data_IF_593027788895
#
_entry.id   IF_593027788895
#
_cell.length_a   1.000
_cell.length_b   1.000
_cell.length_c   1.000
_cell.angle_alpha   90.00
_cell.angle_beta   90.00
_cell.angle_gamma   90.00
#
_symmetry.space_group_name_H-M   'P 1'
#
loop_
_entity.id
_entity.type
_entity.pdbx_description
1 polymer ?
#
# COMPACT_ATOMS: atom_id res chain seq x y z
N UNK A 1 8.89 6.14 3.95
CA UNK A 1 10.08 7.22 3.76
C UNK A 1 11.00 7.07 5.01
N UNK A 2 10.75 6.34 5.97
CA UNK A 2 11.25 6.18 7.40
C UNK A 2 12.86 5.47 6.76
N UNK A 3 12.86 4.27 5.84
CA UNK A 3 13.65 3.74 5.62
C UNK A 3 14.75 4.39 4.58
N UNK A 4 14.44 5.18 3.52
CA UNK A 4 15.40 6.42 2.62
C UNK A 4 15.89 7.36 3.78
N UNK A 5 14.74 8.02 4.97
CA UNK A 5 15.35 9.13 5.71
C UNK A 5 17.05 8.48 6.32
N UNK A 6 16.86 7.17 7.29
CA UNK A 6 18.00 5.89 7.85
C UNK A 6 18.78 6.09 6.72
N UNK A 7 18.76 5.52 5.57
CA UNK A 7 20.00 5.32 4.53
C UNK A 7 20.13 6.96 4.35
N UNK A 8 20.08 7.87 4.04
CA UNK A 8 20.14 9.31 3.88
C UNK A 8 20.89 9.39 4.93
N UNK A 9 20.40 9.64 6.72
CA UNK A 9 21.00 9.68 7.79
C UNK A 9 22.73 8.77 7.63
N UNK A 10 22.41 7.18 7.56
CA UNK A 10 23.45 6.66 7.98
C UNK A 10 24.40 7.53 6.98
N UNK A 11 24.53 7.43 5.57
CA UNK A 11 25.51 7.80 4.18
C UNK A 11 25.87 8.78 5.17
N UNK A 12 25.42 10.25 5.78
CA UNK A 12 25.84 11.05 5.82
C UNK A 12 26.64 11.43 7.04
N UNK A 13 26.51 10.28 8.28
CA UNK A 13 27.14 10.65 9.02
C UNK A 13 28.38 9.22 9.10
N UNK A 14 28.27 8.22 8.24
CA UNK A 14 29.34 7.43 7.22
C UNK A 14 30.54 8.47 7.07
N UNK A 15 29.93 9.13 6.25
CA UNK A 15 30.67 9.99 5.57
C UNK A 15 31.68 11.57 6.42
N UNK A 16 31.06 11.74 7.46
CA UNK A 16 31.21 12.62 8.70
C UNK A 16 32.44 12.05 8.96
N UNK A 17 32.04 10.85 9.50
CA UNK A 17 33.50 10.16 10.55
C UNK A 17 34.19 10.20 9.56
N UNK A 18 34.63 9.46 7.88
CA UNK A 18 35.51 9.54 7.33
C UNK A 18 36.28 11.03 6.86
N UNK A 19 35.78 12.32 7.62
CA UNK A 19 36.85 13.40 7.69
C UNK A 19 37.40 13.61 8.68
N UNK A 20 36.38 12.89 9.90
CA UNK A 20 37.59 13.14 11.22
C UNK A 20 38.08 12.09 11.39
N UNK A 21 39.41 12.63 10.72
CA UNK A 21 40.55 11.70 11.33
C UNK A 21 40.70 10.41 11.28
N UNK A 22 41.46 9.87 10.28
CA UNK A 22 41.58 8.58 9.57
C UNK A 22 42.29 7.50 10.51
N UNK A 23 43.03 8.49 12.05
CA UNK A 23 44.23 7.68 12.56
C UNK A 23 44.04 7.06 14.20
N UNK A 24 42.74 7.08 14.34
CA UNK A 24 42.30 6.46 16.01
C UNK A 24 40.96 5.45 15.63
N UNK A 25 41.82 4.34 14.81
CA UNK A 25 40.36 3.18 14.46
C UNK A 25 40.96 2.31 15.86
N UNK A 26 40.60 2.58 16.80
CA UNK A 26 40.76 1.43 17.60
C UNK A 26 39.15 1.00 18.37
N UNK A 27 38.68 2.42 18.37
CA UNK A 27 36.81 2.16 18.94
C UNK A 27 35.90 2.75 18.24
N UNK A 28 35.59 2.43 17.29
CA UNK A 28 34.54 2.90 16.26
C UNK A 28 32.88 2.58 17.41
N UNK A 29 33.04 4.06 18.21
CA UNK A 29 31.98 3.98 19.01
C UNK A 29 30.42 4.61 17.93
N UNK A 30 29.29 3.47 18.71
CA UNK A 30 28.22 3.67 17.91
C UNK A 30 27.85 4.94 17.36
N UNK A 31 27.61 5.68 16.37
CA UNK A 31 27.04 7.21 16.17
C UNK A 31 25.99 7.69 17.67
N UNK A 32 26.64 8.17 18.95
CA UNK A 32 25.61 8.58 20.12
C UNK A 32 24.69 9.30 19.54
N UNK A 33 23.28 7.92 19.40
CA UNK A 33 21.65 8.70 18.93
C UNK A 33 21.32 9.51 19.88
N UNK A 34 21.76 10.82 19.92
CA UNK A 34 21.64 11.49 20.97
C UNK A 34 19.87 11.68 20.75
N UNK A 35 19.22 10.74 19.96
CA UNK A 35 17.48 11.03 20.99
C UNK A 35 17.25 10.07 21.99
N UNK A 36 17.50 11.21 23.39
CA UNK A 36 16.96 10.97 24.01
C UNK A 36 15.36 9.59 23.88
N UNK A 37 14.66 9.08 24.89
CA UNK A 37 13.23 8.53 24.89
C UNK A 37 12.21 9.57 24.62
N UNK A 38 12.70 10.81 24.71
CA UNK A 38 11.81 11.70 24.85
C UNK A 38 12.01 12.62 23.24
N UNK A 39 13.03 11.98 22.43
CA UNK A 39 12.69 12.68 20.81
C UNK A 39 12.26 11.67 19.96
N UNK A 40 11.48 10.63 20.99
CA UNK A 40 10.80 9.71 19.64
C UNK A 40 9.79 10.83 19.09
N UNK A 41 9.16 10.38 18.18
CA UNK A 41 8.32 10.91 17.33
C UNK A 41 6.67 10.69 18.12
N UNK A 42 6.28 11.09 18.40
CA UNK A 42 4.61 11.07 19.11
C UNK A 42 3.59 10.28 18.30
N UNK A 43 3.21 9.29 18.70
CA UNK A 43 1.80 8.67 17.77
C UNK A 43 1.20 9.49 16.83
N UNK A 44 0.84 8.66 16.16
CA UNK A 44 -0.10 10.03 14.81
C UNK A 44 -1.30 10.26 15.41
N UNK A 45 -2.28 9.38 16.07
CA UNK A 45 -3.26 10.35 17.00
C UNK A 45 -3.40 11.26 18.61
N UNK A 46 -1.73 11.31 18.95
CA UNK A 46 -1.51 12.50 18.92
C UNK A 46 -1.03 13.74 18.40
N UNK A 47 -0.62 13.41 17.13
CA UNK A 47 -0.16 14.50 16.46
C UNK A 47 -1.27 15.17 15.68
N UNK A 48 -2.44 14.35 15.13
CA UNK A 48 -4.16 14.69 14.59
C UNK A 48 -4.96 14.15 14.81
N UNK A 49 -6.16 14.93 15.69
CA UNK A 49 -7.36 14.51 15.59
C UNK A 49 -7.91 13.70 14.74
N UNK A 50 -8.17 12.13 14.37
CA UNK A 50 -8.50 11.53 13.30
C UNK A 50 -9.92 11.78 13.42
N UNK A 51 -10.65 12.64 12.97
CA UNK A 51 -12.12 12.28 13.07
C UNK A 51 -12.78 11.46 12.77
N UNK A 52 -13.57 10.66 13.28
CA UNK A 52 -14.25 8.84 12.82
C UNK A 52 -15.60 9.72 12.92
N UNK A 53 -16.62 9.52 11.25
CA UNK A 53 -18.02 9.43 11.59
C UNK A 53 -18.58 8.42 12.35
N UNK A 54 -19.78 8.43 12.83
CA UNK A 54 -20.43 7.46 13.26
C UNK A 54 -20.39 6.15 12.43
N UNK A 55 -21.02 6.62 10.59
CA UNK A 55 -21.39 5.58 10.14
C UNK A 55 -20.16 5.13 9.86
N UNK A 56 -19.33 5.93 9.88
CA UNK A 56 -17.61 4.78 9.18
C UNK A 56 -17.38 3.85 10.14
N UNK A 57 -17.83 4.18 11.76
CA UNK A 57 -17.71 3.26 13.02
C UNK A 57 -18.58 2.25 12.87
N UNK A 58 -19.67 2.44 12.38
CA UNK A 58 -20.99 1.14 12.25
C UNK A 58 -20.35 0.11 11.20
N UNK A 59 -19.63 0.73 9.88
CA UNK A 59 -19.63 -0.19 8.83
C UNK A 59 -18.24 -0.73 9.23
N UNK A 60 -17.11 0.02 9.70
CA UNK A 60 -15.81 -0.79 10.30
C UNK A 60 -16.34 -1.94 11.45
N UNK A 61 -16.66 -1.95 12.37
CA UNK A 61 -17.30 -2.18 13.30
C UNK A 61 -18.29 -3.68 12.82
N UNK A 62 -19.43 -3.33 11.88
CA UNK A 62 -19.62 -4.19 10.75
C UNK A 62 -18.74 -5.22 9.94
N UNK A 63 -17.61 -5.11 9.24
CA UNK A 63 -16.75 -5.33 8.62
C UNK A 63 -16.26 -6.29 9.32
N UNK A 64 -15.30 -5.92 10.65
CA UNK A 64 -14.71 -6.83 11.73
C UNK A 64 -15.64 -7.71 11.90
N UNK A 65 -16.70 -7.79 12.50
CA UNK A 65 -17.47 -8.60 13.59
C UNK A 65 -17.91 -9.70 12.38
N UNK A 66 -18.38 -9.57 10.90
CA UNK A 66 -19.01 -10.49 9.83
C UNK A 66 -18.35 -11.82 10.06
N UNK A 67 -19.11 -12.86 10.38
CA UNK A 67 -18.32 -13.77 10.34
C UNK A 67 -18.20 -14.68 9.14
N UNK A 68 -16.63 -14.95 8.78
CA UNK A 68 -15.92 -14.94 7.65
C UNK A 68 -16.78 -15.87 6.50
N UNK A 69 -16.77 -17.54 7.46
CA UNK A 69 -17.57 -18.46 7.05
C UNK A 69 -19.27 -18.17 6.58
N UNK A 70 -20.01 -16.93 6.33
CA UNK A 70 -21.33 -16.81 5.67
C UNK A 70 -20.75 -15.36 4.71
N UNK A 71 -20.06 -14.87 4.78
CA UNK A 71 -19.31 -13.67 4.20
C UNK A 71 -18.65 -13.88 3.33
N UNK A 72 -18.32 -14.75 2.28
CA UNK A 72 -17.29 -15.01 1.23
C UNK A 72 -17.53 -14.03 0.60
N UNK A 73 -16.33 -13.15 0.15
CA UNK A 73 -16.31 -12.32 -1.07
C UNK A 73 -15.71 -12.50 -2.31
N UNK A 74 -16.47 -12.30 -3.37
CA UNK A 74 -16.06 -12.50 -4.49
C UNK A 74 -14.79 -12.77 -4.83
N UNK A 75 -14.14 -11.67 -4.14
CA UNK A 75 -12.62 -11.18 -4.15
C UNK A 75 -11.71 -12.30 -3.41
N UNK A 76 -11.98 -12.84 -3.03
CA UNK A 76 -11.33 -13.79 -2.17
C UNK A 76 -10.86 -15.16 -2.91
N UNK A 77 -9.87 -15.25 -2.66
CA UNK A 77 -9.01 -16.26 -3.49
C UNK A 77 -9.32 -17.96 -3.26
N UNK A 78 -10.69 -18.48 -3.34
CA UNK A 78 -10.84 -19.60 -3.07
C UNK A 78 -10.63 -20.46 -3.41
N UNK A 79 -9.82 -20.36 -4.66
CA UNK A 79 -9.03 -21.47 -5.50
C UNK A 79 -7.43 -21.79 -4.91
N UNK A 80 -7.06 -20.27 -4.41
CA UNK A 80 -5.45 -20.51 -3.60
C UNK A 80 -6.00 -20.97 -2.04
N UNK A 81 -6.15 -21.81 -1.63
CA UNK A 81 -6.08 -21.85 0.13
C UNK A 81 -4.98 -21.56 0.92
N UNK A 82 -5.26 -21.31 1.36
CA UNK A 82 -3.45 -21.06 2.61
C UNK A 82 -3.46 -22.75 3.06
N UNK A 83 -2.05 -22.55 2.79
CA UNK A 83 -1.11 -24.35 3.30
C UNK A 83 0.07 -23.70 4.36
N UNK A 84 0.18 -24.92 5.36
CA UNK A 84 1.27 -24.90 6.14
C UNK A 84 2.64 -25.21 5.99
N UNK A 85 2.31 -25.92 4.42
CA UNK A 85 3.85 -26.59 4.03
C UNK A 85 4.17 -24.71 3.20
N UNK A 86 5.87 -24.94 2.67
CA UNK A 86 6.29 -24.21 2.35
C UNK A 86 6.18 -23.87 0.71
N UNK A 87 5.62 -23.03 0.50
CA UNK A 87 5.51 -22.41 -0.83
C UNK A 87 6.74 -22.25 -1.40
N UNK A 88 6.72 -22.55 -3.15
CA UNK A 88 7.56 -22.52 -3.88
C UNK A 88 7.13 -20.86 -4.32
N UNK A 89 7.67 -19.79 -3.94
CA UNK A 89 7.69 -18.44 -4.16
C UNK A 89 9.06 -18.63 -5.65
N UNK A 90 8.15 -17.89 -6.67
CA UNK A 90 8.84 -17.44 -7.58
C UNK A 90 9.07 -16.02 -7.93
N UNK A 91 10.18 -14.99 -7.78
CA UNK A 91 10.55 -14.21 -7.61
C UNK A 91 10.93 -13.10 -8.92
N UNK A 92 11.07 -12.16 -9.73
CA UNK A 92 10.89 -11.81 -11.15
C UNK A 92 10.82 -10.00 -11.16
N UNK A 93 12.23 -10.11 -11.49
CA UNK A 93 12.74 -8.39 -11.35
C UNK A 93 12.36 -8.02 -13.19
N UNK A 94 11.88 -7.14 -13.62
CA UNK A 94 11.89 -6.72 -14.81
C UNK A 94 12.11 -5.35 -14.79
N UNK A 95 12.98 -4.72 -15.57
CA UNK A 95 13.62 -3.67 -16.13
C UNK A 95 12.69 -2.95 -17.22
N UNK A 96 12.56 -1.88 -17.31
CA UNK A 96 12.15 -1.20 -18.11
C UNK A 96 13.08 -0.57 -19.11
N UNK A 97 13.40 -0.46 -19.79
CA UNK A 97 14.51 -0.11 -20.88
C UNK A 97 14.52 1.53 -21.37
N UNK A 98 14.83 2.10 -21.35
CA UNK A 98 14.60 4.00 -21.42
C UNK A 98 13.95 4.03 -22.88
N UNK A 99 12.83 3.57 -22.67
CA UNK A 99 11.96 3.82 -24.13
C UNK A 99 11.47 5.45 -23.46
N UNK A 100 11.81 6.34 -24.53
CA UNK A 100 11.99 8.30 -23.96
C UNK A 100 10.99 8.39 -22.80
N UNK A 101 11.74 8.46 -21.69
CA UNK A 101 10.84 8.61 -20.50
C UNK A 101 9.91 9.65 -20.32
N UNK A 102 10.01 10.39 -21.20
CA UNK A 102 8.69 10.94 -21.70
C UNK A 102 7.24 10.21 -21.96
N UNK A 103 7.11 9.45 -22.90
CA UNK A 103 5.91 9.27 -23.68
C UNK A 103 5.12 7.86 -22.25
N UNK A 104 5.53 7.32 -21.15
CA UNK A 104 4.67 7.21 -20.68
C UNK A 104 3.71 7.80 -19.88
N UNK A 105 4.68 8.93 -18.98
CA UNK A 105 4.19 9.66 -18.53
C UNK A 105 3.32 10.76 -18.72
N UNK A 106 3.29 11.09 -20.44
CA UNK A 106 2.56 11.65 -21.18
C UNK A 106 1.67 11.29 -21.53
N UNK A 107 1.34 9.60 -22.24
CA UNK A 107 0.20 8.86 -22.37
C UNK A 107 -0.51 9.01 -21.20
N UNK A 108 0.25 8.85 -19.41
CA UNK A 108 -1.04 8.54 -18.75
C UNK A 108 -1.46 9.60 -18.20
N UNK A 109 -0.91 11.16 -18.67
CA UNK A 109 -1.68 12.47 -18.81
C UNK A 109 -2.31 12.43 -19.64
N UNK A 110 -2.51 11.86 -20.85
CA UNK A 110 -3.46 12.15 -21.84
C UNK A 110 -4.38 11.18 -21.45
N UNK A 111 -4.52 10.39 -20.83
CA UNK A 111 -5.84 9.42 -20.40
C UNK A 111 -6.12 9.91 -18.89
N UNK A 112 -5.60 11.22 -18.13
CA UNK A 112 -6.13 11.49 -17.20
C UNK A 112 -5.67 10.62 -15.87
N UNK A 113 -4.46 10.19 -15.92
CA UNK A 113 -4.38 8.63 -15.23
C UNK A 113 -3.24 8.82 -14.70
N UNK A 114 -2.56 8.14 -13.75
CA UNK A 114 -1.03 8.07 -13.48
C UNK A 114 -0.41 6.54 -13.87
N UNK A 115 1.01 6.86 -13.70
CA UNK A 115 1.77 5.62 -13.69
C UNK A 115 1.56 4.65 -12.72
N UNK A 116 0.68 4.73 -11.32
CA UNK A 116 0.28 3.87 -10.73
C UNK A 116 -1.45 3.06 -11.35
N UNK A 117 -1.77 4.44 -11.43
CA UNK A 117 -3.02 3.41 -12.01
C UNK A 117 -3.23 2.88 -13.09
N UNK A 118 -2.15 2.49 -14.32
CA UNK A 118 -1.49 2.28 -14.81
C UNK A 118 -1.14 1.09 -14.96
N UNK A 119 -0.28 0.48 -14.26
CA UNK A 119 0.11 -0.31 -13.11
C UNK A 119 -0.79 -1.16 -12.63
N UNK A 120 -1.94 -1.05 -12.32
CA UNK A 120 -3.33 -1.31 -11.96
C UNK A 120 -3.55 -1.97 -12.57
N UNK A 121 -4.26 -0.94 -13.95
CA UNK A 121 -4.54 -2.24 -14.98
C UNK A 121 -3.66 -2.83 -15.50
N UNK A 122 -2.95 -2.48 -15.79
CA UNK A 122 -2.31 -3.63 -16.52
C UNK A 122 -1.97 -5.09 -15.90
N UNK A 123 -1.40 -5.13 -14.14
CA UNK A 123 -1.53 -6.30 -13.37
C UNK A 123 -3.10 -6.80 -13.59
N UNK A 124 -3.73 -6.31 -13.52
CA UNK A 124 -5.38 -6.83 -13.36
C UNK A 124 -5.42 -7.39 -14.85
N UNK A 125 -4.70 -7.12 -15.79
CA UNK A 125 -5.06 -7.92 -17.49
C UNK A 125 -4.32 -9.26 -17.05
N UNK A 126 -2.48 -8.84 -16.27
CA UNK A 126 -1.40 -10.06 -16.42
C UNK A 126 -2.46 -10.96 -15.75
N UNK A 127 -2.75 -10.57 -14.49
CA UNK A 127 -3.68 -11.59 -13.56
C UNK A 127 -4.45 -12.29 -14.19
N UNK A 128 -5.87 -11.63 -14.90
CA UNK A 128 -6.68 -12.57 -16.13
C UNK A 128 -5.51 -13.82 -16.57
N UNK A 129 -4.55 -13.06 -17.48
CA UNK A 129 -4.01 -14.13 -18.74
C UNK A 129 -3.55 -15.44 -17.48
N UNK A 130 -2.60 -14.64 -16.63
CA UNK A 130 -2.50 -16.12 -15.84
C UNK A 130 -3.15 -17.35 -14.87
N UNK A 131 -4.15 -16.55 -14.54
CA UNK A 131 -4.92 -17.49 -13.89
C UNK A 131 -6.21 -18.22 -14.40
N UNK A 132 -6.46 -17.60 -15.87
CA UNK A 132 -6.68 -18.23 -16.99
C UNK A 132 -8.60 -19.02 -16.31
N UNK A 133 -9.14 -18.30 -16.83
CA UNK A 133 -10.68 -19.05 -16.42
C UNK A 133 -11.43 -18.62 -14.63
N UNK A 134 -12.18 -19.79 -15.03
CA UNK A 134 -13.42 -19.54 -13.76
C UNK A 134 -12.94 -19.23 -12.33
N UNK A 135 -11.40 -20.00 -12.37
CA UNK A 135 -11.10 -19.79 -10.70
C UNK A 135 -10.83 -18.27 -9.85
N UNK A 136 -11.00 -17.37 -10.31
CA UNK A 136 -10.88 -15.74 -9.80
C UNK A 136 -12.49 -15.46 -10.57
N UNK A 137 -13.48 -14.91 -9.78
CA UNK A 137 -14.47 -14.09 -9.73
C UNK A 137 -14.45 -12.71 -9.93
N UNK A 138 -13.62 -12.01 -9.52
CA UNK A 138 -13.24 -10.84 -8.98
C UNK A 138 -11.30 -10.91 -8.35
N UNK A 139 -11.47 -9.70 -8.17
CA UNK A 139 -9.97 -8.99 -7.80
C UNK A 139 -10.19 -7.94 -6.89
N UNK A 140 -9.07 -8.17 -5.77
CA UNK A 140 -8.30 -6.78 -4.81
C UNK A 140 -7.44 -6.40 -5.14
N UNK A 141 -6.80 -5.16 -4.46
CA UNK A 141 -5.70 -4.96 -4.52
C UNK A 141 -5.66 -3.95 -3.53
N UNK A 142 -4.72 -4.21 -2.29
CA UNK A 142 -4.15 -2.93 -1.28
C UNK A 142 -3.39 -2.28 -1.31
N UNK A 143 -3.43 -0.59 -1.40
CA UNK A 143 -2.28 0.06 -1.47
C UNK A 143 -2.05 0.68 -0.26
N UNK A 144 -0.76 0.73 0.27
CA UNK A 144 -0.64 1.48 0.88
C UNK A 144 -0.71 3.29 0.50
N UNK A 145 -0.79 4.03 1.32
CA UNK A 145 -1.23 5.46 1.26
C UNK A 145 0.11 6.16 2.09
N UNK A 146 1.35 6.87 1.99
CA UNK A 146 1.13 8.07 2.77
C UNK A 146 0.70 8.74 3.00
N UNK A 147 0.41 9.17 4.77
CA UNK A 147 -0.25 10.03 5.59
C UNK A 147 1.09 11.35 6.22
N UNK A 148 2.19 11.39 5.95
CA UNK A 148 3.11 12.32 6.41
C UNK A 148 2.73 13.97 6.11
N UNK A 149 2.38 13.86 4.96
CA UNK A 149 1.52 14.88 3.84
C UNK A 149 0.54 15.66 4.88
N UNK A 150 -0.13 15.34 5.85
CA UNK A 150 -0.95 15.12 6.70
C UNK A 150 -1.18 15.36 8.21
N UNK A 151 0.14 15.18 7.95
CA UNK A 151 0.84 15.64 9.05
C UNK A 151 0.95 17.06 9.81
N UNK A 152 0.30 17.55 10.83
CA UNK A 152 0.89 19.32 11.51
C UNK A 152 2.56 19.20 11.64
N UNK A 153 3.31 20.66 11.14
CA UNK A 153 4.58 20.56 11.76
C UNK A 153 4.36 21.79 13.16
N UNK A 154 5.43 21.75 13.84
CA UNK A 154 5.79 22.82 15.04
C UNK A 154 4.52 22.90 15.53
N UNK A 155 3.94 22.03 16.16
CA UNK A 155 2.41 22.13 17.79
C UNK A 155 3.22 22.48 18.77
N UNK A 156 3.11 23.57 19.49
CA UNK A 156 3.00 23.47 20.75
C UNK A 156 3.28 22.72 21.56
N UNK A 157 2.77 21.76 21.69
CA UNK A 157 3.26 20.09 22.64
C UNK A 157 4.37 19.76 21.81
N UNK A 158 4.55 19.48 20.48
CA UNK A 158 5.57 19.12 20.08
C UNK A 158 6.37 19.92 18.36
N UNK A 159 7.14 20.71 19.44
CA UNK A 159 7.68 22.08 18.39
C UNK A 159 8.88 21.42 17.78
N UNK A 160 9.25 19.87 18.28
CA UNK A 160 10.72 19.71 17.55
C UNK A 160 9.87 18.87 16.46
N UNK A 161 8.98 18.73 16.27
CA UNK A 161 8.65 17.63 14.73
C UNK A 161 7.83 18.49 13.91
N UNK A 162 8.79 17.59 13.10
CA UNK A 162 9.21 17.39 11.96
C UNK A 162 8.43 16.80 10.79
N UNK A 163 7.32 16.33 9.85
CA UNK A 163 6.96 15.80 9.29
C UNK A 163 7.75 14.77 8.31
N UNK A 164 8.29 15.59 7.80
CA UNK A 164 9.08 15.68 6.64
C UNK A 164 10.57 14.75 6.84
N UNK A 165 10.82 14.94 8.46
CA UNK A 165 12.19 13.80 8.73
C UNK A 165 12.24 13.10 10.27
N UNK A 166 10.84 13.04 10.31
CA UNK A 166 10.06 12.13 11.20
C UNK A 166 10.26 10.77 11.07
N UNK A 167 11.31 9.83 11.92
CA UNK A 167 11.05 8.47 11.68
C UNK A 167 9.50 7.75 12.75
N UNK A 168 8.55 7.41 11.85
CA UNK A 168 7.39 6.79 12.03
C UNK A 168 6.69 6.12 11.07
N UNK A 169 5.77 5.12 11.66
CA UNK A 169 4.86 4.83 10.61
C UNK A 169 3.66 5.39 10.48
N UNK A 170 3.62 6.22 9.39
CA UNK A 170 2.52 7.06 8.83
C UNK A 170 2.19 7.01 7.42
N UNK A 171 1.57 5.46 7.69
CA UNK A 171 0.66 4.70 6.38
C UNK A 171 -0.39 4.10 6.56
N UNK A 172 -1.21 4.35 5.83
CA UNK A 172 -2.93 4.18 5.93
C UNK A 172 -2.99 2.96 4.85
N UNK A 173 -4.10 2.57 4.60
CA UNK A 173 -4.17 1.73 3.67
C UNK A 173 -5.48 1.30 2.74
N UNK A 174 -5.81 1.26 1.18
CA UNK A 174 -7.05 1.61 0.54
C UNK A 174 -7.27 0.30 -0.23
N UNK A 175 -8.03 -0.24 -0.31
CA UNK A 175 -8.88 -1.44 -1.06
C UNK A 175 -9.31 -0.81 -2.52
N UNK A 176 -8.80 -1.52 -3.69
CA UNK A 176 -9.43 -1.56 -5.13
C UNK A 176 -9.91 -2.57 -5.07
N UNK A 177 -11.42 -2.54 -5.58
CA UNK A 177 -11.78 -3.75 -5.94
C UNK A 177 -12.23 -3.85 -7.47
N UNK A 178 -12.18 -4.93 -8.17
CA UNK A 178 -12.71 -4.92 -9.54
C UNK A 178 -13.36 -6.60 -9.72
N UNK A 179 -14.77 -5.85 -9.68
CA UNK A 179 -15.89 -6.61 -9.85
C UNK A 179 -15.87 -7.77 -10.66
N UNK A 180 -16.28 -8.61 -10.66
CA UNK A 180 -17.33 -9.87 -11.29
C UNK A 180 -16.99 -9.23 -13.38
N UNK A 181 -17.85 -8.41 -13.29
CA UNK A 181 -18.15 -7.33 -14.61
C UNK A 181 -17.04 -7.11 -15.22
N UNK A 182 -16.46 -6.40 -14.55
CA UNK A 182 -14.69 -5.77 -14.93
C UNK A 182 -13.99 -7.28 -15.90
N UNK A 183 -13.93 -8.47 -14.69
CA UNK A 183 -13.36 -9.42 -14.85
C UNK A 183 -13.78 -10.73 -16.62
N UNK A 184 -14.93 -10.43 -16.33
CA UNK A 184 -15.91 -11.33 -17.05
C UNK A 184 -15.42 -10.45 -18.52
N UNK A 185 -15.48 -8.68 -18.43
CA UNK A 185 -14.85 -8.33 -19.90
C UNK A 185 -13.95 -8.61 -20.28
N UNK A 186 -12.66 -8.63 -19.53
CA UNK A 186 -11.49 -8.80 -19.78
C UNK A 186 -11.22 -10.37 -20.55
N UNK A 187 -12.37 -10.98 -19.90
CA UNK A 187 -12.07 -12.73 -20.50
C UNK A 187 -12.05 -12.71 -21.96
N UNK A 188 -13.77 -12.45 -21.97
CA UNK A 188 -14.33 -11.71 -23.52
C UNK A 188 -13.43 -10.96 -24.53
N UNK A 189 -12.19 -10.42 -23.77
CA UNK A 189 -11.76 -10.37 -24.66
C UNK A 189 -10.07 -10.65 -25.33
N UNK A 190 -9.73 -11.29 -23.76
CA UNK A 190 -8.76 -12.01 -24.05
C UNK A 190 -8.15 -13.56 -25.20
N UNK A 191 -8.13 -13.37 -26.37
CA UNK A 191 -8.13 -14.50 -27.14
C UNK A 191 -6.88 -15.15 -27.17
N UNK A 192 -7.04 -16.72 -27.51
CA UNK A 192 -5.83 -17.57 -27.42
C UNK A 192 -4.51 -17.18 -28.06
N UNK A 193 -4.92 -16.04 -28.73
CA UNK A 193 -3.80 -15.32 -29.69
C UNK A 193 -3.21 -14.38 -29.07
N UNK A 194 -3.29 -13.89 -27.94
CA UNK A 194 -2.84 -12.48 -27.03
C UNK A 194 -1.18 -12.82 -27.14
N UNK A 195 -0.79 -13.91 -27.65
CA UNK A 195 0.46 -13.83 -26.84
C UNK A 195 1.61 -12.90 -27.78
N UNK A 196 0.90 -12.42 -28.72
CA UNK A 196 1.55 -11.74 -30.17
C UNK A 196 2.14 -9.90 -29.94
N UNK A 197 3.25 -9.76 -28.34
CA UNK A 197 3.76 -8.23 -28.41
C UNK A 197 2.45 -6.92 -27.80
N UNK A 198 1.58 -6.90 -28.26
CA UNK A 198 0.41 -6.37 -27.93
C UNK A 198 -1.02 -6.47 -27.76
N UNK A 199 -1.33 -5.81 -26.70
CA UNK A 199 -2.60 -5.94 -26.06
C UNK A 199 -3.59 -5.02 -27.37
N UNK A 200 -4.53 -5.85 -27.39
CA UNK A 200 -5.67 -4.93 -28.02
C UNK A 200 -6.11 -4.06 -27.70
N UNK A 201 -7.00 -3.27 -28.72
CA UNK A 201 -7.44 -1.62 -28.42
C UNK A 201 -8.23 -1.76 -27.46
N UNK A 202 -9.33 -2.89 -27.21
CA UNK A 202 -10.32 -3.18 -26.30
C UNK A 202 -9.33 -3.54 -24.98
N UNK A 203 -9.04 -4.08 -24.93
CA UNK A 203 -7.89 -4.13 -23.49
C UNK A 203 -7.93 -3.04 -23.18
N UNK A 204 -6.72 -2.36 -24.01
CA UNK A 204 -6.08 -1.00 -23.50
C UNK A 204 -7.09 -0.34 -23.15
N UNK A 205 -8.24 -0.08 -23.84
CA UNK A 205 -9.23 0.86 -23.04
C UNK A 205 -9.90 0.09 -21.90
N UNK A 206 -9.84 -1.09 -21.47
CA UNK A 206 -10.13 -1.38 -20.05
C UNK A 206 -8.75 -1.43 -19.22
N UNK A 207 -7.28 -1.10 -19.62
CA UNK A 207 -6.62 -0.40 -18.75
C UNK A 207 -6.99 0.88 -18.77
N UNK A 208 -6.94 1.80 -19.85
CA UNK A 208 -7.17 3.05 -19.04
C UNK A 208 -8.05 2.92 -18.26
N UNK A 209 -9.11 2.92 -18.76
CA UNK A 209 -10.62 3.08 -17.82
C UNK A 209 -10.19 2.82 -16.16
N UNK A 210 -9.67 1.73 -16.15
CA UNK A 210 -9.51 1.12 -14.55
C UNK A 210 -8.57 2.03 -14.21
N UNK A 211 -7.47 2.25 -14.83
CA UNK A 211 -6.37 3.65 -14.69
C UNK A 211 -6.57 4.30 -13.96
N UNK A 212 -8.06 5.09 -14.49
CA UNK A 212 -8.30 6.44 -14.28
C UNK A 212 -9.34 6.24 -12.94
N UNK A 213 -9.87 5.25 -12.89
CA UNK A 213 -11.02 4.84 -11.75
C UNK A 213 -9.75 4.26 -10.37
N UNK A 214 -8.59 3.79 -10.97
CA UNK A 214 -7.47 3.61 -9.28
C UNK A 214 -7.06 5.38 -9.30
N UNK A 215 -6.95 6.36 -10.09
CA UNK A 215 -6.66 7.22 -9.89
C UNK A 215 -7.70 8.18 -9.13
N UNK A 216 -8.93 8.30 -9.50
CA UNK A 216 -9.85 8.59 -9.16
C UNK A 216 -10.21 8.29 -7.33
N UNK A 217 -9.96 6.90 -7.64
CA UNK A 217 -9.99 6.85 -5.80
C UNK A 217 -9.03 6.97 -5.12
N UNK A 218 -7.94 6.86 -4.86
CA UNK A 218 -6.81 7.81 -4.55
C UNK A 218 -6.84 9.21 -4.23
N UNK A 219 -7.07 9.99 -5.38
CA UNK A 219 -7.37 11.56 -5.33
C UNK A 219 -8.64 11.78 -4.16
N UNK A 220 -9.56 11.23 -4.25
CA UNK A 220 -10.56 10.89 -3.05
C UNK A 220 -10.20 10.49 -1.92
N UNK A 221 -9.62 9.71 -1.68
CA UNK A 221 -9.13 9.03 -0.44
C UNK A 221 -7.74 10.34 0.04
N UNK A 222 -6.99 10.89 -0.68
CA UNK A 222 -6.14 12.13 -0.49
C UNK A 222 -6.86 13.58 0.22
N UNK A 223 -8.43 13.29 -0.57
CA UNK A 223 -8.73 14.91 -0.31
C UNK A 223 -9.65 14.46 0.73
N UNK A 224 -10.02 13.18 1.69
CA UNK A 224 -10.14 13.48 2.68
C UNK A 224 -9.48 13.87 3.97
N UNK A 225 -8.07 13.54 3.12
CA UNK A 225 -7.33 14.26 4.70
C UNK A 225 -6.80 12.44 5.35
N UNK A 226 -7.39 12.57 6.69
CA UNK A 226 -7.08 11.58 8.02
C UNK A 226 -8.71 11.27 8.24
N UNK A 227 -9.90 12.30 7.79
CA UNK A 227 -10.79 12.01 8.16
C UNK A 227 -11.17 10.19 7.38
N UNK A 228 -11.97 9.72 8.25
CA UNK A 228 -12.96 8.34 8.29
C UNK A 228 -11.78 7.47 7.98
N UNK A 229 -10.38 7.65 8.07
CA UNK A 229 -9.36 6.70 8.01
C UNK A 229 -9.43 5.60 9.34
N UNK A 230 -9.04 4.52 8.70
CA UNK A 230 -8.77 3.25 9.70
C UNK A 230 -7.90 3.33 11.14
N UNK A 231 -7.01 4.10 10.54
CA UNK A 231 -5.79 5.06 12.12
C UNK A 231 -6.63 5.95 12.77
N UNK A 232 -7.87 6.33 12.54
CA UNK A 232 -8.63 7.02 13.94
C UNK A 232 -9.39 5.62 14.96
N UNK A 233 -9.64 4.86 14.39
CA UNK A 233 -10.12 3.45 15.19
C UNK A 233 -8.69 2.89 15.93
N UNK A 234 -7.26 3.54 15.71
CA UNK A 234 -6.55 2.84 16.70
C UNK A 234 -6.04 3.15 17.77
N UNK A 235 -6.90 4.42 17.99
CA UNK A 235 -6.57 5.16 19.67
C UNK A 235 -7.56 4.28 20.52
N UNK A 236 -8.39 3.26 19.68
CA UNK A 236 -9.23 2.41 20.60
C UNK A 236 -8.49 1.09 21.18
N UNK A 237 -7.72 0.45 20.60
CA UNK A 237 -7.05 -0.34 20.69
C UNK A 237 -6.09 -0.30 22.25
N UNK A 238 -6.44 -0.73 23.13
CA UNK A 238 -5.35 -0.63 24.09
C UNK A 238 -4.19 -1.40 23.98
N UNK A 239 -4.06 -2.52 23.49
CA UNK A 239 -3.07 -3.82 23.25
C UNK A 239 -2.93 -4.03 21.97
N UNK A 240 -1.93 -3.54 20.79
CA UNK A 240 -1.82 -4.07 19.79
C UNK A 240 -1.46 -5.31 19.41
N UNK A 241 -0.25 -5.83 20.86
CA UNK A 241 -0.01 -7.18 20.67
C UNK A 241 -1.06 -8.36 20.87
N UNK A 242 -1.98 -7.96 21.72
CA UNK A 242 -2.93 -8.70 22.07
C UNK A 242 -3.82 -8.70 20.57
N UNK A 243 -4.33 -7.96 20.58
CA UNK A 243 -5.27 -7.48 19.12
C UNK A 243 -4.76 -8.62 18.00
N UNK A 244 -3.31 -8.41 17.73
CA UNK A 244 -2.52 -9.39 16.82
C UNK A 244 -2.64 -10.75 17.44
N UNK A 245 -2.37 -10.76 18.30
CA UNK A 245 -2.78 -12.67 19.03
C UNK A 245 -4.21 -13.26 18.53
N UNK A 246 -4.93 -12.20 18.85
CA UNK A 246 -6.77 -12.21 18.65
C UNK A 246 -6.77 -12.65 17.26
N UNK A 247 -6.23 -12.14 16.60
CA UNK A 247 -6.88 -12.07 14.88
C UNK A 247 -5.62 -12.96 14.48
N UNK A 248 -5.05 -13.49 14.81
CA UNK A 248 -4.09 -14.94 13.98
C UNK A 248 -5.08 -16.17 15.01
N UNK A 249 -6.01 -16.46 15.96
CA UNK A 249 -6.59 -16.93 16.14
C UNK A 249 -7.94 -17.40 15.35
N UNK A 250 -8.37 -16.33 14.29
CA UNK A 250 -9.38 -16.44 13.72
C UNK A 250 -9.17 -17.28 12.55
N UNK A 251 -10.14 -17.96 12.29
CA UNK A 251 -10.14 -18.85 11.28
C UNK A 251 -9.95 -18.30 10.17
N UNK A 252 -9.05 -18.43 9.36
CA UNK A 252 -8.76 -17.99 8.08
C UNK A 252 -10.09 -18.80 7.22
N UNK A 253 -11.14 -17.66 6.56
CA UNK A 253 -12.12 -18.39 5.85
C UNK A 253 -11.76 -19.45 4.51
N UNK A 254 -11.46 -20.73 5.21
CA UNK A 254 -10.62 -21.69 4.25
C UNK A 254 -12.55 -22.97 4.42
N UNK A 255 -13.18 -22.39 3.45
CA UNK A 255 -14.50 -23.32 3.01
C UNK A 255 -13.31 -25.08 3.15
N UNK A 256 -14.31 -25.61 3.92
CA UNK A 256 -13.50 -27.68 3.89
C UNK A 256 -14.15 -28.06 2.57
#
# INVERSE_FOLDING_TARGET
>A
MSGKIFHELLLERLNAAAIDDPTNSSEMKPPQCARSLESFPPTMEKLVDVSVSPLFLLNASRKENRPASKFIRATQAQWSPIRTSPYKTRFRCFSVENVTPSSIPLACRGHGTTLTGRLHGLVLILLEALLGGTQASAFASNKAIDQQRHLPSGRPTYSSFQPTTAFGNYVSMMDHRFNSAVVSQIRSMVGEKDHAESLSTGLMEIVWTTSLKVRKAIEEKLSMSLRNDILGLAKDIPDFREKFKMMQRRPASVPG
#
